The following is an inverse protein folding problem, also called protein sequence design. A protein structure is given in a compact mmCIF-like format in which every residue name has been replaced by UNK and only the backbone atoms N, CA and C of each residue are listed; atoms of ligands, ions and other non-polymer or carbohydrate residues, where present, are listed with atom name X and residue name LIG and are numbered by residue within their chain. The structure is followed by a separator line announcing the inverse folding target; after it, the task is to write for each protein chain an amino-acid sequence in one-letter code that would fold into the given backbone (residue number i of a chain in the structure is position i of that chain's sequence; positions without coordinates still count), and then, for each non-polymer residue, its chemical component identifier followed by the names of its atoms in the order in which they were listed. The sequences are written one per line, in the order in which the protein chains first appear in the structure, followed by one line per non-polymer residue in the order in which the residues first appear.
data_IF_126244685033
#
_entry.id   IF_126244685033
#
_cell.length_a   1.000
_cell.length_b   1.000
_cell.length_c   1.000
_cell.angle_alpha   90.00
_cell.angle_beta   90.00
_cell.angle_gamma   90.00
#
_symmetry.space_group_name_H-M   'P 1'
#
loop_
_entity.id
_entity.type
_entity.pdbx_description
1 polymer ?
#
# COMPACT_ATOMS: atom_id res chain seq x y z
N UNK A 1 -11.70 -7.10 4.74
CA UNK A 1 -12.02 -8.21 3.77
C UNK A 1 -10.11 -7.95 2.72
N UNK A 2 -9.90 -8.91 2.63
CA UNK A 2 -8.70 -8.73 1.64
C UNK A 2 -9.27 -8.05 0.05
N UNK A 3 -8.15 -7.94 -0.40
CA UNK A 3 -7.88 -6.92 -1.59
C UNK A 3 -6.70 -7.18 -2.57
N UNK A 4 -6.80 -7.50 -3.64
CA UNK A 4 -6.07 -7.41 -4.97
C UNK A 4 -5.90 -6.78 -5.96
N UNK A 5 -4.66 -6.60 -6.62
CA UNK A 5 -5.14 -5.75 -8.07
C UNK A 5 -5.07 -6.68 -9.24
N UNK A 6 -5.66 -6.81 -9.77
CA UNK A 6 -6.26 -7.66 -11.06
C UNK A 6 -6.17 -7.03 -12.42
N UNK A 7 -5.05 -8.02 -13.66
CA UNK A 7 -5.59 -7.66 -14.84
C UNK A 7 -7.52 -8.08 -15.23
N UNK A 8 -8.16 -6.87 -16.06
CA UNK A 8 -9.12 -7.24 -16.61
C UNK A 8 -9.51 -8.07 -17.93
N UNK A 9 -8.47 -7.92 -18.55
CA UNK A 9 -8.40 -9.07 -20.06
C UNK A 9 -7.80 -9.97 -19.65
N UNK A 10 -6.97 -10.23 -18.79
CA UNK A 10 -6.44 -11.71 -18.78
C UNK A 10 -7.28 -12.49 -17.36
N UNK A 11 -8.55 -12.17 -16.70
CA UNK A 11 -8.99 -12.00 -15.76
C UNK A 11 -8.01 -12.72 -14.56
N UNK A 12 -7.05 -12.61 -14.39
CA UNK A 12 -6.03 -12.83 -13.23
C UNK A 12 -5.45 -11.91 -12.65
N UNK A 13 -5.25 -12.26 -10.95
CA UNK A 13 -4.58 -11.79 -10.27
C UNK A 13 -2.99 -10.91 -10.61
N UNK A 14 -2.56 -10.32 -10.23
CA UNK A 14 -1.39 -9.18 -10.22
C UNK A 14 -0.49 -9.15 -8.69
N UNK A 15 -1.55 -9.25 -7.58
CA UNK A 15 -0.97 -9.18 -6.55
C UNK A 15 -1.52 -10.26 -5.84
N UNK A 16 -0.78 -10.27 -4.03
CA UNK A 16 -1.38 -10.97 -3.61
C UNK A 16 -2.80 -10.26 -2.66
N UNK A 17 -3.47 -11.42 -2.08
CA UNK A 17 -4.57 -10.69 -1.28
C UNK A 17 -3.88 -10.17 -0.11
N UNK A 18 -4.80 -8.93 0.12
CA UNK A 18 -3.98 -8.26 1.20
C UNK A 18 -5.70 -7.24 2.18
N UNK A 19 -5.11 -6.79 3.42
CA UNK A 19 -6.06 -5.86 3.79
C UNK A 19 -5.96 -4.75 3.01
N UNK A 20 -7.38 -4.27 2.66
CA UNK A 20 -7.53 -2.67 2.09
C UNK A 20 -6.18 -1.60 3.14
N UNK A 21 -6.13 -1.89 4.57
CA UNK A 21 -4.92 -1.12 5.37
C UNK A 21 -3.91 -1.12 4.52
N UNK A 22 -3.22 -2.57 3.98
CA UNK A 22 -2.39 -2.64 3.89
C UNK A 22 -1.78 -1.79 2.36
N UNK A 23 -2.58 -1.73 1.51
CA UNK A 23 -2.74 -0.67 0.66
C UNK A 23 -2.58 0.55 0.45
N UNK A 24 -3.80 0.90 1.37
CA UNK A 24 -3.59 2.33 1.67
C UNK A 24 -2.36 2.91 2.50
N UNK A 25 -1.58 1.91 3.43
CA UNK A 25 -0.50 2.74 3.71
C UNK A 25 0.66 2.38 2.79
N UNK A 26 0.40 1.82 2.04
CA UNK A 26 1.50 1.92 0.54
C UNK A 26 1.25 3.20 -0.14
N UNK A 27 -0.02 3.56 -0.44
CA UNK A 27 -0.42 5.38 -0.80
C UNK A 27 0.50 6.52 -0.11
N UNK A 28 -0.25 6.17 1.58
CA UNK A 28 0.23 7.37 2.07
C UNK A 28 1.39 6.92 2.34
N UNK A 29 2.38 5.71 2.61
CA UNK A 29 4.25 5.95 2.24
C UNK A 29 4.66 6.43 1.24
N UNK A 30 4.09 6.51 0.05
CA UNK A 30 4.36 7.28 -1.39
C UNK A 30 4.09 8.63 -0.79
N UNK A 31 2.78 9.50 -0.12
CA UNK A 31 2.91 10.66 0.12
C UNK A 31 3.90 11.12 0.94
N UNK A 32 4.80 10.69 1.85
CA UNK A 32 5.63 10.54 2.83
C UNK A 32 7.15 10.76 2.24
N UNK A 33 7.52 9.44 1.17
CA UNK A 33 8.48 9.63 0.41
C UNK A 33 9.11 10.08 -0.43
N UNK A 34 7.56 10.94 -1.19
CA UNK A 34 8.29 11.41 -2.36
C UNK A 34 7.42 12.63 -2.72
N UNK A 35 8.35 13.71 -3.68
CA UNK A 35 7.80 15.20 -3.68
C UNK A 35 6.57 15.37 -4.73
N UNK A 36 6.73 14.02 -5.61
CA UNK A 36 5.63 14.42 -6.29
C UNK A 36 4.92 13.17 -6.00
N UNK A 37 3.71 12.89 -5.66
CA UNK A 37 3.25 11.88 -5.11
C UNK A 37 1.93 11.67 -5.45
N UNK A 38 1.49 12.56 -6.62
CA UNK A 38 0.15 12.68 -7.24
C UNK A 38 -0.11 11.28 -8.42
N UNK A 39 0.83 10.52 -8.90
CA UNK A 39 1.05 10.06 -9.64
C UNK A 39 1.28 8.22 -9.53
N UNK A 40 1.79 8.70 -8.25
CA UNK A 40 1.66 7.04 -7.08
C UNK A 40 0.06 6.90 -6.54
N UNK A 41 -0.87 6.51 -7.58
CA UNK A 41 -2.04 5.82 -7.11
C UNK A 41 -2.50 4.67 -7.28
N UNK A 42 -3.10 4.10 -6.57
CA UNK A 42 -3.98 2.85 -6.68
C UNK A 42 -5.36 2.60 -7.63
N UNK A 43 -5.45 1.29 -8.08
CA UNK A 43 -6.20 1.66 -9.31
C UNK A 43 -7.35 1.28 -8.90
N UNK A 44 -8.30 1.94 -7.82
CA UNK A 44 -9.86 2.14 -7.15
C UNK A 44 -10.64 1.90 -8.23
N UNK A 45 -10.05 1.99 -9.71
CA UNK A 45 -11.32 2.02 -10.65
C UNK A 45 -10.31 1.33 -11.47
N UNK A 46 -11.37 0.52 -12.36
CA UNK A 46 -10.60 0.39 -14.04
C UNK A 46 -9.35 1.27 -14.91
N UNK A 47 -7.92 1.39 -14.82
CA UNK A 47 -7.27 2.17 -15.31
C UNK A 47 -5.80 1.54 -16.28
N UNK A 48 -6.01 1.99 -17.01
CA UNK A 48 -4.07 1.67 -18.06
C UNK A 48 -3.49 2.85 -17.27
N UNK A 49 -1.91 2.34 -16.79
CA UNK A 49 -1.02 3.10 -16.45
C UNK A 49 -0.14 3.57 -17.29
N UNK A 50 0.10 4.51 -16.92
CA UNK A 50 1.15 6.03 -18.23
C UNK A 50 2.42 5.34 -17.81
N UNK A 51 3.31 6.54 -19.00
CA UNK A 51 4.59 5.90 -18.87
C UNK A 51 5.05 6.73 -17.75
N UNK A 52 4.43 7.65 -17.52
CA UNK A 52 5.13 8.67 -16.63
C UNK A 52 4.66 7.92 -14.95
N UNK A 53 3.29 7.93 -14.67
CA UNK A 53 2.71 6.90 -13.60
C UNK A 53 4.00 5.34 -13.17
N UNK A 54 4.07 4.74 -14.11
CA UNK A 54 5.32 3.96 -14.58
C UNK A 54 6.43 3.99 -13.96
N UNK A 55 7.18 5.57 -14.34
CA UNK A 55 8.47 6.32 -13.20
C UNK A 55 8.02 6.27 -12.23
N UNK A 56 6.65 7.19 -11.78
CA UNK A 56 6.56 7.60 -10.52
C UNK A 56 6.88 6.09 -9.41
N UNK A 57 6.32 5.07 -9.89
CA UNK A 57 6.05 3.94 -9.28
C UNK A 57 7.03 3.22 -9.41
N UNK A 58 8.42 3.20 -10.26
CA UNK A 58 9.68 2.65 -10.09
C UNK A 58 10.44 3.56 -8.79
N UNK A 59 10.18 5.05 -9.19
CA UNK A 59 10.87 5.44 -8.29
C UNK A 59 10.45 5.60 -6.76
N UNK A 60 9.28 5.22 -6.55
CA UNK A 60 8.76 4.88 -5.22
C UNK A 60 9.51 3.91 -4.66
N UNK A 61 9.22 2.99 -5.44
CA UNK A 61 10.51 1.54 -5.14
C UNK A 61 10.82 1.52 -4.18
N UNK A 62 12.18 2.54 -5.60
CA UNK A 62 13.41 2.47 -4.92
C UNK A 62 13.67 3.44 -3.91
N UNK A 63 12.65 4.31 -3.14
CA UNK A 63 12.53 5.06 -2.00
C UNK A 63 12.06 4.42 -0.73
N UNK A 64 11.08 3.07 -1.15
CA UNK A 64 10.66 2.35 -0.39
C UNK A 64 11.57 1.27 0.14
N UNK A 65 12.67 0.80 -0.73
CA UNK A 65 13.90 0.14 -0.48
C UNK A 65 15.11 0.44 0.21
N UNK A 66 14.54 2.11 0.35
CA UNK A 66 15.95 2.55 1.28
C UNK A 66 15.65 3.42 1.90
N UNK A 67 14.03 3.23 2.41
CA UNK A 67 13.31 3.90 3.66
C UNK A 67 13.66 3.18 5.16
N UNK A 68 14.17 3.59 6.37
CA UNK A 68 14.26 3.45 7.57
C UNK A 68 12.80 4.11 8.16
N UNK A 69 11.81 2.67 8.57
CA UNK A 69 11.02 2.91 9.20
C UNK A 69 11.46 3.97 10.66
N UNK A 70 10.55 4.93 11.21
CA UNK A 70 11.10 6.07 12.26
C UNK A 70 9.37 5.81 12.91
N UNK A 71 9.95 4.80 14.09
CA UNK A 71 8.87 4.63 15.11
C UNK A 71 8.70 6.20 16.00
N UNK A 72 7.46 6.71 16.12
CA UNK A 72 7.40 8.43 16.81
C UNK A 72 6.91 8.18 18.22
N UNK A 73 6.52 6.91 18.16
CA UNK A 73 5.97 6.42 19.72
C UNK A 73 6.19 5.28 19.96
N UNK A 74 5.89 5.19 21.20
CA UNK A 74 6.12 3.42 22.15
C UNK A 74 4.74 2.38 21.76
N UNK A 75 5.29 1.73 20.94
CA UNK A 75 4.26 1.04 20.25
C UNK A 75 3.74 0.02 21.10
N UNK A 76 4.87 -0.39 21.83
CA UNK A 76 4.50 -1.90 22.96
C UNK A 76 3.23 -1.69 23.79
N UNK A 77 3.26 -0.12 24.09
CA UNK A 77 1.74 0.21 25.28
C UNK A 77 0.88 0.25 24.52
N UNK A 78 0.16 -0.42 23.52
CA UNK A 78 -0.66 -0.38 22.88
C UNK A 78 -0.75 -2.00 21.94
N UNK A 79 0.06 -3.04 23.14
CA UNK A 79 -0.48 -4.87 22.65
C UNK A 79 -0.90 -4.57 24.00
N UNK A 80 -2.06 -5.73 23.24
CA UNK A 80 -3.12 -6.15 24.40
C UNK A 80 -3.24 -7.62 24.62
N UNK A 81 -2.41 -8.15 23.59
CA UNK A 81 -1.90 -9.68 23.80
C UNK A 81 -0.53 -10.07 22.77
N UNK A 82 -0.21 -11.44 22.42
CA UNK A 82 0.86 -11.45 21.40
C UNK A 82 -0.03 -11.34 19.86
N UNK A 83 0.31 -10.23 18.96
CA UNK A 83 0.46 -9.68 17.96
C UNK A 83 -1.09 -9.28 17.73
N UNK A 84 -1.40 -8.77 19.13
CA UNK A 84 -2.79 -7.75 18.64
C UNK A 84 -2.50 -6.42 19.67
N UNK A 85 -3.03 -5.11 18.80
CA UNK A 85 -2.78 -4.18 18.79
C UNK A 85 -4.33 -3.49 19.13
N UNK A 86 -4.26 -2.48 20.23
CA UNK A 86 -5.51 -1.52 20.60
C UNK A 86 -5.22 -0.08 19.53
N UNK A 87 -5.69 -0.35 18.67
CA UNK A 87 -5.88 0.51 17.80
C UNK A 87 -7.18 2.06 17.88
N UNK A 88 -7.50 1.77 18.71
CA UNK A 88 -8.87 2.43 19.22
C UNK A 88 -7.70 3.63 20.14
N UNK A 89 -7.38 2.90 21.03
CA UNK A 89 -6.04 3.61 21.84
C UNK A 89 -5.09 4.23 21.38
N UNK A 90 -3.84 3.69 20.66
CA UNK A 90 -3.16 4.37 20.16
C UNK A 90 -3.65 5.41 19.01
N UNK A 91 -5.28 5.11 18.37
CA UNK A 91 -5.88 6.35 17.61
C UNK A 91 -5.76 7.36 18.49
N UNK A 92 -6.30 7.29 19.62
CA UNK A 92 -6.26 8.68 20.58
C UNK A 92 -5.17 9.35 20.96
N UNK A 93 -4.19 8.53 21.04
CA UNK A 93 -2.64 9.25 21.08
C UNK A 93 -2.24 9.84 20.44
N UNK A 94 -2.44 9.61 18.87
CA UNK A 94 -1.86 9.76 17.55
C UNK A 94 -3.10 10.87 17.44
N UNK A 95 -3.99 11.38 17.87
CA UNK A 95 -5.39 12.20 17.93
C UNK A 95 -5.84 12.16 16.03
N UNK A 96 -5.99 10.51 15.84
CA UNK A 96 -6.59 10.16 13.99
C UNK A 96 -7.39 9.32 14.61
N UNK A 97 -8.69 8.87 13.65
CA UNK A 97 -9.09 7.55 13.54
C UNK A 97 -8.34 6.62 13.68
N UNK A 98 -8.91 5.12 14.01
CA UNK A 98 -8.21 4.14 14.14
C UNK A 98 -8.04 3.43 12.94
N UNK A 99 -8.45 3.33 11.67
CA UNK A 99 -8.21 2.89 10.52
C UNK A 99 -6.73 3.77 10.43
N UNK A 100 -6.79 5.28 9.96
CA UNK A 100 -5.41 5.76 10.34
C UNK A 100 -4.44 5.28 11.06
N UNK A 101 -4.69 5.14 12.30
CA UNK A 101 -3.57 4.35 13.00
C UNK A 101 -3.07 3.16 12.98
N UNK A 102 -4.11 2.11 12.14
CA UNK A 102 -3.87 1.20 11.50
C UNK A 102 -2.62 1.20 10.18
N UNK A 103 -2.72 2.14 9.62
CA UNK A 103 -2.14 2.40 8.24
C UNK A 103 -1.06 2.84 8.74
N UNK A 104 -0.69 3.71 9.72
CA UNK A 104 0.77 4.40 10.23
C UNK A 104 1.41 2.90 10.70
N UNK A 105 0.48 1.86 11.71
CA UNK A 105 1.62 1.00 12.15
C UNK A 105 2.35 -0.01 10.88
N UNK A 106 1.10 -0.30 9.84
CA UNK A 106 1.26 -0.83 8.34
C UNK A 106 2.55 -0.12 7.74
N UNK A 107 3.03 0.86 7.72
CA UNK A 107 3.97 1.42 7.29
C UNK A 107 5.14 1.46 8.05
N UNK A 108 5.35 1.20 8.97
CA UNK A 108 6.30 0.92 9.54
C UNK A 108 6.93 -0.75 9.92
N UNK A 109 5.78 -1.69 8.85
CA UNK A 109 6.45 -3.05 8.63
C UNK A 109 7.24 -2.82 7.17
N UNK A 110 8.69 -2.77 7.15
CA UNK A 110 9.14 -2.84 6.04
C UNK A 110 9.60 -3.52 5.04
N UNK A 111 9.69 -5.09 5.33
CA UNK A 111 9.33 -6.47 4.45
C UNK A 111 7.75 -6.18 3.99
N UNK A 112 6.97 -5.94 4.33
CA UNK A 112 5.55 -5.42 4.30
C UNK A 112 4.91 -4.87 3.21
N UNK A 113 5.63 -3.40 3.07
CA UNK A 113 5.87 -2.31 2.40
C UNK A 113 6.60 -2.91 1.01
N UNK A 114 7.57 -3.22 1.14
CA UNK A 114 8.51 -4.12 0.50
C UNK A 114 7.90 -4.59 -0.74
N UNK A 115 7.28 -5.50 -0.23
CA UNK A 115 6.65 -6.83 -0.72
C UNK A 115 5.24 -6.06 -1.97
N UNK A 116 4.78 -5.08 -0.91
CA UNK A 116 3.49 -4.99 -1.57
C UNK A 116 3.80 -3.83 -3.16
N UNK A 117 4.91 -2.89 -2.10
CA UNK A 117 5.66 -1.84 -3.47
C UNK A 117 6.24 -3.16 -4.78
N UNK A 118 6.53 -3.59 -4.75
CA UNK A 118 7.10 -4.95 -5.42
C UNK A 118 5.79 -5.41 -6.43
N UNK A 119 5.11 -5.63 -5.86
CA UNK A 119 3.81 -6.34 -6.86
C UNK A 119 2.99 -4.81 -7.07
N UNK A 120 2.79 -4.37 -6.85
CA UNK A 120 2.26 -2.59 -7.33
C UNK A 120 2.99 -2.49 -8.69
N UNK A 121 4.00 -2.73 -8.38
CA UNK A 121 5.11 -2.03 -9.65
C UNK A 121 5.47 -3.28 -10.54
N UNK A 122 5.39 -4.42 -10.37
CA UNK A 122 4.82 -5.26 -11.35
C UNK A 122 3.39 -4.67 -11.86
N UNK A 123 2.29 -4.69 -10.94
CA UNK A 123 0.95 -4.46 -12.01
C UNK A 123 1.22 -3.30 -12.79
N UNK A 124 1.93 -2.46 -12.66
CA UNK A 124 1.87 -0.89 -13.18
C UNK A 124 2.38 -1.47 -14.46
N UNK A 125 3.47 -1.88 -14.29
CA UNK A 125 4.31 -2.34 -15.33
C UNK A 125 3.81 -3.34 -16.26
N UNK A 126 3.04 -4.33 -15.80
CA UNK A 126 1.86 -5.23 -16.85
C UNK A 126 1.06 -4.40 -17.62
N UNK A 127 -0.24 -3.50 -16.76
CA UNK A 127 -0.89 -2.36 -17.08
C UNK A 127 0.21 -1.40 -18.53
N UNK A 128 1.04 -1.19 -18.48
CA UNK A 128 1.47 -0.03 -19.52
C UNK A 128 1.96 -0.91 -20.47
N UNK A 129 2.90 -2.04 -19.85
CA UNK A 129 3.52 -2.79 -21.52
C UNK A 129 2.07 -3.15 -22.16
N UNK A 130 1.24 -4.07 -21.47
CA UNK A 130 0.20 -4.61 -22.84
C UNK A 130 -1.16 -3.87 -22.82
N UNK A 131 -1.07 -2.49 -22.00
CA UNK A 131 -2.63 -1.94 -22.72
C UNK A 131 -3.40 -2.28 -21.38
N UNK A 132 -2.80 -3.06 -20.83
CA UNK A 132 -4.31 -3.54 -19.99
C UNK A 132 -4.79 -3.25 -19.04
N UNK A 133 -6.24 -3.03 -18.87
CA UNK A 133 -7.27 -2.21 -17.50
C UNK A 133 -6.52 -3.41 -16.59
N UNK A 134 -6.18 -2.67 -15.13
CA UNK A 134 -6.27 -3.16 -14.12
C UNK A 134 -7.13 -2.27 -13.24
N UNK A 135 -7.59 -3.06 -11.84
CA UNK A 135 -8.45 -2.49 -11.15
C UNK A 135 -8.36 -3.41 -9.44
N UNK A 136 -8.17 -2.78 -8.66
CA UNK A 136 -8.10 -3.02 -7.21
C UNK A 136 -9.42 -3.10 -6.82
N UNK A 137 -9.26 -4.84 -6.46
CA UNK A 137 -10.86 -5.51 -6.57
C UNK A 137 -10.78 -5.86 -4.69
N UNK A 138 -12.19 -6.05 -4.32
CA UNK A 138 -12.37 -6.44 -2.90
C UNK A 138 -12.45 -8.17 -3.46
N UNK A 139 -11.72 -9.34 -2.78
CA UNK A 139 -11.37 -10.36 -3.05
C UNK A 139 -12.63 -11.23 -2.21
N UNK A 140 -13.34 -12.33 -2.65
CA UNK A 140 -14.38 -12.65 -2.21
C UNK A 140 -13.81 -13.90 -1.25
N UNK A 141 -14.03 -13.72 0.03
CA UNK A 141 -13.59 -14.90 1.23
C UNK A 141 -14.85 -15.88 0.77
#
# INVERSE_FOLDING_TARGET
MPHYVRCVEEETWLTESRPITTWRALEQLAKQLLTNNSLVRLPVKMKVYSRDEVKAWTDFFFKVRDYKPAVKLDLSKFYVGPGVMDFERLAAEMGVGSGEAAVYVKTLDKPLMMAAAEEMLQAVMHSHKFTHYVELVKGRV
#
